data_IF_096927585495
#
_entry.id   IF_096927585495
#
_cell.length_a   1.000
_cell.length_b   1.000
_cell.length_c   1.000
_cell.angle_alpha   90.00
_cell.angle_beta   90.00
_cell.angle_gamma   90.00
#
_symmetry.space_group_name_H-M   'P 1'
#
loop_
_entity.id
_entity.type
_entity.pdbx_description
1 polymer ?
#
# COMPACT_ATOMS: atom_id res chain seq x y z
N UNK A 1 19.31 13.74 -7.21
CA UNK A 1 19.61 12.37 -8.02
C UNK A 1 18.12 11.50 -7.77
N UNK A 2 17.50 11.48 -8.63
CA UNK A 2 16.09 10.73 -8.64
C UNK A 2 16.43 9.11 -8.71
N UNK A 3 16.61 8.51 -8.10
CA UNK A 3 16.80 7.20 -7.10
C UNK A 3 15.73 6.06 -8.64
N UNK A 4 14.94 6.84 -8.88
CA UNK A 4 13.76 6.23 -9.82
C UNK A 4 13.67 6.37 -11.16
N UNK A 5 13.33 5.84 -12.33
CA UNK A 5 13.49 6.35 -13.70
C UNK A 5 11.65 7.24 -14.08
N UNK A 6 11.65 8.10 -14.43
CA UNK A 6 10.68 8.68 -14.71
C UNK A 6 9.24 7.57 -14.97
N UNK A 7 9.34 6.44 -15.55
CA UNK A 7 8.20 5.40 -15.88
C UNK A 7 7.62 5.12 -15.05
N UNK A 8 8.58 4.89 -14.09
CA UNK A 8 8.31 4.07 -12.78
C UNK A 8 7.89 5.27 -11.42
N UNK A 9 8.60 6.46 -11.97
CA UNK A 9 8.19 7.74 -10.65
C UNK A 9 6.78 7.65 -11.50
N UNK A 10 6.09 7.94 -12.28
CA UNK A 10 4.82 8.45 -13.08
C UNK A 10 3.69 7.26 -12.24
N UNK A 11 4.26 6.00 -12.06
CA UNK A 11 3.60 4.97 -11.94
C UNK A 11 3.10 5.34 -10.20
N UNK A 12 4.24 5.25 -9.64
CA UNK A 12 4.10 4.92 -8.08
C UNK A 12 3.75 6.77 -7.73
N UNK A 13 3.97 7.82 -8.08
CA UNK A 13 2.97 8.52 -7.86
C UNK A 13 1.56 8.61 -8.43
N UNK A 14 0.86 7.99 -9.00
CA UNK A 14 -0.19 7.94 -9.59
C UNK A 14 -1.25 6.72 -8.66
N UNK A 15 -0.27 6.26 -8.28
CA UNK A 15 -0.72 5.13 -7.05
C UNK A 15 -1.31 5.38 -5.98
N UNK A 16 -0.20 6.64 -5.36
CA UNK A 16 -0.73 6.82 -4.30
C UNK A 16 -1.45 7.95 -4.26
N UNK A 17 -1.66 8.60 -5.09
CA UNK A 17 -2.63 9.57 -5.73
C UNK A 17 -4.02 9.20 -5.80
N UNK A 18 -4.55 7.83 -6.44
CA UNK A 18 -5.68 6.94 -6.15
C UNK A 18 -6.01 6.14 -4.97
N UNK A 19 -4.80 5.95 -4.71
CA UNK A 19 -5.03 5.13 -3.22
C UNK A 19 -5.66 5.70 -1.95
N UNK A 20 -4.78 7.19 -2.31
CA UNK A 20 -5.68 8.64 -1.52
C UNK A 20 -6.83 9.19 -1.09
N UNK A 21 -7.26 9.07 -2.92
CA UNK A 21 -9.01 9.26 -3.50
C UNK A 21 -9.73 8.02 -3.26
N UNK A 22 -9.66 6.81 -2.90
CA UNK A 22 -10.28 6.16 -2.62
C UNK A 22 -10.33 5.52 -0.91
N UNK A 23 -9.68 6.01 -0.22
CA UNK A 23 -9.69 6.32 0.93
C UNK A 23 -10.77 7.16 1.73
N UNK A 24 -10.63 8.81 0.50
CA UNK A 24 -11.63 9.74 1.09
C UNK A 24 -12.60 9.74 -0.19
N UNK A 25 -13.22 8.43 -0.70
CA UNK A 25 -14.42 8.06 -1.09
C UNK A 25 -15.15 6.86 0.06
N UNK A 26 -14.37 6.29 0.51
CA UNK A 26 -14.35 5.13 1.74
C UNK A 26 -15.15 5.90 2.95
N UNK A 27 -14.46 6.73 2.97
CA UNK A 27 -15.06 7.56 4.25
C UNK A 27 -16.66 8.44 4.31
N UNK A 28 -17.07 8.60 2.86
CA UNK A 28 -17.96 9.47 2.15
C UNK A 28 -19.05 8.48 2.03
N UNK A 29 -18.96 6.92 1.76
CA UNK A 29 -19.94 5.65 1.30
C UNK A 29 -19.41 4.60 1.93
N UNK A 30 -20.69 4.99 3.06
CA UNK A 30 -19.68 3.72 4.01
C UNK A 30 -20.22 2.46 3.28
N UNK A 31 -21.52 2.19 1.96
CA UNK A 31 -21.88 0.64 2.08
C UNK A 31 -20.72 0.28 0.92
N UNK A 32 -19.77 1.18 0.61
CA UNK A 32 -18.48 0.71 -0.63
C UNK A 32 -17.33 1.00 0.00
N UNK A 33 -17.38 0.95 1.89
CA UNK A 33 -16.00 1.67 2.30
C UNK A 33 -15.11 0.10 2.00
N UNK A 34 -15.25 -1.16 2.41
CA UNK A 34 -14.41 -2.16 2.60
C UNK A 34 -13.95 -2.25 1.08
N UNK A 35 -14.72 -2.48 0.33
CA UNK A 35 -13.93 -2.64 -1.41
C UNK A 35 -12.99 -1.21 -1.51
N UNK A 36 -13.34 -0.30 -1.41
CA UNK A 36 -12.93 1.14 -1.44
C UNK A 36 -11.14 1.09 -0.39
N UNK A 37 -11.58 0.86 0.88
CA UNK A 37 -10.06 0.57 1.03
C UNK A 37 -9.25 -0.93 0.75
N UNK A 38 -9.79 -1.54 0.03
CA UNK A 38 -8.95 -2.94 -0.15
C UNK A 38 -8.38 -2.19 -0.97
N UNK A 39 -9.13 -1.47 -2.17
CA UNK A 39 -8.18 -0.76 -3.55
C UNK A 39 -7.69 0.06 -3.15
N UNK A 40 -7.63 0.79 -1.77
CA UNK A 40 -6.76 1.72 -1.68
C UNK A 40 -5.21 1.22 -1.03
N UNK A 41 -5.48 0.01 -0.34
CA UNK A 41 -4.37 -0.50 0.11
C UNK A 41 -3.51 -1.26 -1.38
N UNK A 42 -4.57 -1.83 -2.10
CA UNK A 42 -3.63 -2.25 -3.67
C UNK A 42 -2.70 -1.51 -4.23
N UNK A 43 -3.77 -0.39 -4.22
CA UNK A 43 -2.66 0.70 -4.66
C UNK A 43 -1.50 1.46 -3.97
N UNK A 44 -1.72 1.66 -2.86
CA UNK A 44 -0.63 2.12 -1.90
C UNK A 44 0.53 1.13 -2.10
N UNK A 45 0.38 -0.42 -2.02
CA UNK A 45 1.17 -1.65 -1.91
C UNK A 45 1.93 -1.77 -3.87
N UNK A 46 1.46 -1.10 -4.85
CA UNK A 46 1.80 -1.11 -6.13
C UNK A 46 2.88 0.18 -6.17
N UNK A 47 2.33 1.37 -5.83
CA UNK A 47 2.97 2.75 -5.31
C UNK A 47 4.22 1.98 -4.53
N UNK A 48 4.63 1.88 -3.73
CA UNK A 48 5.55 1.12 -2.88
C UNK A 48 6.55 0.25 -4.08
N UNK A 49 5.81 -0.40 -4.72
CA UNK A 49 6.99 -1.97 -5.67
C UNK A 49 7.25 -0.93 -7.09
N UNK A 50 6.40 -0.21 -7.23
CA UNK A 50 7.43 0.69 -8.76
C UNK A 50 8.02 1.75 -7.73
N UNK A 51 8.67 2.33 -6.25
CA UNK A 51 9.35 2.96 -5.85
C UNK A 51 10.87 1.96 -5.50
N UNK A 52 10.88 1.02 -4.97
CA UNK A 52 11.37 0.35 -4.82
C UNK A 52 12.06 -0.57 -6.21
N UNK A 53 11.53 -1.07 -7.38
CA UNK A 53 11.98 -1.47 -8.74
C UNK A 53 11.35 -1.85 -9.78
N UNK A 54 11.25 -3.17 -10.35
CA UNK A 54 10.25 -3.70 -10.76
C UNK A 54 9.07 -4.41 -10.22
N UNK A 55 7.71 -3.66 -10.21
CA UNK A 55 6.72 -4.58 -9.19
C UNK A 55 6.86 -6.39 -9.23
N UNK A 56 6.70 -6.49 -10.19
CA UNK A 56 6.68 -8.09 -10.36
C UNK A 56 7.96 -8.39 -9.59
N UNK A 57 9.41 -8.14 -9.91
CA UNK A 57 10.42 -8.22 -8.86
C UNK A 57 10.26 -8.59 -7.57
N UNK A 58 9.68 -7.39 -6.97
CA UNK A 58 9.39 -6.94 -5.81
C UNK A 58 8.20 -7.67 -4.90
N UNK A 59 7.20 -7.98 -5.98
CA UNK A 59 5.65 -8.62 -5.40
C UNK A 59 6.16 -10.51 -5.33
N UNK A 60 7.30 -11.03 -5.96
CA UNK A 60 7.92 -12.05 -5.94
C UNK A 60 8.80 -11.98 -4.56
N UNK A 61 9.46 -11.09 -4.07
CA UNK A 61 10.54 -11.08 -3.37
C UNK A 61 9.60 -11.51 -2.25
N UNK A 62 8.34 -10.39 -1.99
CA UNK A 62 7.00 -10.54 -0.58
C UNK A 62 6.34 -11.66 -0.54
N UNK A 63 6.28 -12.02 -1.56
CA UNK A 63 5.21 -13.27 -1.36
C UNK A 63 6.20 -14.68 -1.04
N UNK A 64 7.55 -14.76 -1.18
CA UNK A 64 8.33 -15.82 -0.77
C UNK A 64 8.75 -15.84 0.56
N UNK A 65 8.51 -14.29 1.03
CA UNK A 65 9.17 -14.39 2.40
C UNK A 65 8.06 -14.74 3.27
N UNK A 66 6.87 -14.09 2.90
CA UNK A 66 5.39 -14.57 3.72
C UNK A 66 5.15 -16.04 3.81
N UNK A 67 5.67 -16.46 2.64
CA UNK A 67 5.71 -18.51 2.43
C UNK A 67 6.57 -18.72 3.69
N UNK A 68 7.74 -18.25 3.75
CA UNK A 68 9.18 -19.36 5.00
C UNK A 68 8.88 -18.53 6.42
N UNK A 69 7.91 -17.98 6.51
CA UNK A 69 7.70 -17.60 8.22
C UNK A 69 8.64 -17.07 8.78
N UNK A 70 9.92 -16.62 8.11
CA UNK A 70 10.98 -16.20 9.07
C UNK A 70 10.68 -14.71 9.77
N UNK A 71 11.00 -14.30 10.61
CA UNK A 71 11.40 -12.98 11.37
C UNK A 71 12.05 -12.34 10.48
N UNK A 72 11.21 -10.65 10.13
CA UNK A 72 11.37 -10.26 8.89
C UNK A 72 11.81 -9.06 10.28
N UNK A 73 13.49 -9.14 9.82
CA UNK A 73 14.12 -7.58 10.92
C UNK A 73 13.88 -6.33 10.16
N UNK A 74 13.59 -6.34 8.42
CA UNK A 74 13.61 -5.16 7.83
C UNK A 74 12.42 -4.53 7.67
N UNK A 75 12.37 -3.46 7.89
CA UNK A 75 11.08 -2.73 8.63
C UNK A 75 10.59 -2.29 7.72
N UNK A 76 11.07 -2.15 6.29
CA UNK A 76 10.07 -1.92 4.95
C UNK A 76 9.77 -3.40 4.35
N UNK A 77 9.82 -4.48 4.59
CA UNK A 77 9.35 -5.74 4.08
C UNK A 77 8.22 -6.18 5.04
N UNK A 78 8.42 -5.68 6.23
CA UNK A 78 7.47 -6.38 7.70
C UNK A 78 6.40 -5.21 7.14
N UNK A 79 6.69 -4.00 6.54
CA UNK A 79 5.63 -3.23 6.18
C UNK A 79 4.38 -3.22 5.03
N UNK A 80 5.18 -3.97 4.26
CA UNK A 80 4.95 -4.76 2.81
C UNK A 80 4.10 -5.82 3.45
N UNK A 81 4.72 -6.98 4.43
CA UNK A 81 3.28 -7.85 4.87
C UNK A 81 2.60 -7.10 5.43
N UNK A 82 2.14 -6.58 6.43
CA UNK A 82 1.33 -6.04 7.08
C UNK A 82 0.21 -5.03 5.78
N UNK A 83 0.61 -4.56 4.72
CA UNK A 83 -0.34 -4.49 4.21
C UNK A 83 -1.17 -5.82 3.41
N UNK A 84 0.06 -6.89 2.69
CA UNK A 84 -0.80 -7.87 2.46
C UNK A 84 -1.63 -8.57 3.34
N UNK A 85 -1.02 -9.12 4.59
CA UNK A 85 -2.07 -9.44 5.42
C UNK A 85 -2.99 -8.34 5.84
N UNK A 86 -3.59 -7.34 5.70
CA UNK A 86 -4.64 -6.13 5.68
C UNK A 86 -5.45 -6.55 4.29
N UNK A 87 -4.75 -6.50 3.35
CA UNK A 87 -5.46 -7.12 2.22
C UNK A 87 -6.12 -8.05 2.13
N UNK A 88 -5.45 -9.64 2.64
CA UNK A 88 -6.26 -10.73 2.61
C UNK A 88 -7.49 -10.11 3.74
N UNK A 89 -6.91 -9.97 5.04
CA UNK A 89 -8.16 -9.74 6.04
C UNK A 89 -9.36 -8.85 5.33
N UNK A 90 -9.05 -8.17 4.62
CA UNK A 90 -10.52 -7.08 3.93
C UNK A 90 -11.02 -7.99 2.46
N UNK A 91 -10.07 -8.92 2.53
CA UNK A 91 -10.68 -9.50 1.27
C UNK A 91 -11.60 -10.98 2.03
N UNK A 92 -11.62 -11.28 2.60
CA UNK A 92 -12.52 -11.98 3.72
C UNK A 92 -13.72 -11.45 4.16
N UNK A 93 -14.09 -9.91 3.95
CA UNK A 93 -14.89 -9.49 4.49
C UNK A 93 -15.35 -9.29 5.82
N UNK A 94 -14.91 -8.81 6.58
CA UNK A 94 -14.86 -8.75 8.11
C UNK A 94 -15.74 -8.60 8.89
N UNK A 95 -16.71 -8.60 9.33
CA UNK A 95 -17.82 -8.04 10.03
C UNK A 95 -17.18 -7.04 11.65
N UNK A 96 -16.57 -6.48 11.25
CA UNK A 96 -15.88 -5.46 12.42
C UNK A 96 -15.71 -4.79 12.06
N UNK A 97 -15.11 -3.77 13.30
CA UNK A 97 -15.12 -1.73 13.63
C UNK A 97 -14.91 -1.28 12.69
N UNK A 98 -16.16 -1.10 11.02
CA UNK A 98 -15.13 -0.30 10.22
C UNK A 98 -14.32 0.86 10.69
N UNK A 99 -14.42 1.76 11.61
CA UNK A 99 -13.72 3.02 11.63
C UNK A 99 -12.43 2.72 12.40
N UNK A 100 -12.07 1.30 12.83
CA UNK A 100 -11.07 1.32 12.91
C UNK A 100 -9.63 0.61 12.64
N UNK A 101 -10.57 -0.26 11.10
CA UNK A 101 -10.41 -0.65 9.89
C UNK A 101 -9.38 0.69 9.13
N UNK A 102 -11.05 1.38 9.07
CA UNK A 102 -10.45 2.77 7.99
C UNK A 102 -9.49 3.27 8.68
N UNK A 103 -9.42 3.72 9.98
CA UNK A 103 -8.22 4.11 10.97
C UNK A 103 -6.76 3.83 10.31
N UNK A 104 -7.11 2.26 10.36
CA UNK A 104 -5.32 1.50 10.20
C UNK A 104 -5.03 1.73 8.40
N UNK A 105 -6.35 1.43 7.75
CA UNK A 105 -5.88 1.55 6.22
C UNK A 105 -5.33 3.31 6.07
N UNK A 106 -6.13 3.64 6.86
CA UNK A 106 -5.41 5.50 6.58
C UNK A 106 -3.88 5.32 6.97
N UNK A 107 -3.30 4.53 8.47
CA UNK A 107 -2.39 4.94 8.59
C UNK A 107 -1.02 4.16 7.65
N UNK A 108 -1.48 2.92 7.29
CA UNK A 108 -0.39 2.72 5.92
C UNK A 108 -0.95 3.39 4.61
N UNK A 109 -1.70 3.84 4.18
CA UNK A 109 -2.01 4.71 2.90
C UNK A 109 -0.89 5.89 3.27
N UNK A 110 -1.20 6.71 4.47
CA UNK A 110 0.18 7.69 4.99
C UNK A 110 1.93 7.17 4.93
N UNK A 111 2.03 6.27 5.65
CA UNK A 111 3.74 5.45 5.30
C UNK A 111 3.62 5.09 4.06
N UNK A 112 2.63 4.55 3.22
CA UNK A 112 3.06 4.63 1.87
C UNK A 112 3.48 5.72 1.29
N UNK A 113 2.84 6.72 1.49
CA UNK A 113 3.05 7.82 0.49
C UNK A 113 4.49 8.70 1.05
N UNK A 114 4.98 8.44 2.44
CA UNK A 114 5.78 8.92 2.87
C UNK A 114 7.48 8.38 2.29
N UNK A 115 6.83 6.74 1.80
CA UNK A 115 7.98 6.00 1.28
C UNK A 115 8.19 6.17 -0.35
N UNK A 116 7.15 6.53 -1.24
CA UNK A 116 7.23 7.19 -2.12
C UNK A 116 7.95 8.60 -2.67
N UNK A 117 7.51 9.64 -1.69
CA UNK A 117 7.93 10.63 -1.68
C UNK A 117 9.53 10.89 -1.48
N UNK A 118 10.19 9.83 -0.56
CA UNK A 118 11.50 9.82 -0.04
C UNK A 118 11.95 9.16 -1.38
N UNK A 119 11.08 8.06 -2.33
CA UNK A 119 12.14 7.36 -3.36
C UNK A 119 12.11 8.51 -4.94
N UNK A 120 10.93 9.65 -4.76
CA UNK A 120 10.59 10.35 -6.17
C UNK A 120 11.16 11.04 -5.57
N UNK A 121 11.96 11.88 -4.52
CA UNK A 121 12.56 12.92 -5.06
C UNK A 121 11.60 14.06 -4.95
N UNK A 122 10.23 13.97 -4.44
CA UNK A 122 9.00 15.07 -4.21
C UNK A 122 8.85 14.61 -2.92
N UNK A 123 8.69 16.13 -2.35
CA UNK A 123 7.54 16.54 -0.75
C UNK A 123 6.71 17.40 -1.48
N UNK A 124 5.48 16.94 -0.83
CA UNK A 124 4.30 17.79 -0.98
C UNK A 124 4.16 19.00 -0.32
#
# INVERSE_FOLDING_TARGET
MAFMNNYRRGWALRYIREAKAELQAAQKIPRLALTLMLEALRKAQFAIYYSLGDPSSIEKIVKSISSNGHSVKDPLLRYLLEIDEMVEFLSEAPELNREQILKHVSELVSVASEIVELFAGEKD
#
